data_IF_306670637916
#
_entry.id   IF_306670637916
#
_cell.length_a   1.000
_cell.length_b   1.000
_cell.length_c   1.000
_cell.angle_alpha   90.00
_cell.angle_beta   90.00
_cell.angle_gamma   90.00
#
_symmetry.space_group_name_H-M   'P 1'
#
loop_
_entity.id
_entity.type
_entity.pdbx_description
1 polymer ?
#
# COMPACT_ATOMS: atom_id res chain seq x y z
N UNK A 1 -5.01 -0.16 15.59
CA UNK A 1 -5.46 -1.74 15.52
C UNK A 1 -4.65 -2.47 15.17
N UNK A 2 -3.89 -3.00 15.77
CA UNK A 2 -3.43 -4.39 14.70
C UNK A 2 -4.72 -4.97 14.40
N UNK A 3 -4.80 -5.44 12.85
CA UNK A 3 -6.00 -6.10 12.49
C UNK A 3 -5.67 -7.71 12.72
N UNK A 4 -6.82 -8.82 12.89
CA UNK A 4 -6.42 -10.09 12.98
C UNK A 4 -5.57 -10.45 11.94
N UNK A 5 -4.33 -11.67 11.96
CA UNK A 5 -3.67 -12.21 11.17
C UNK A 5 -4.98 -12.85 10.54
N UNK A 6 -4.49 -12.50 8.79
CA UNK A 6 -5.32 -13.49 8.24
C UNK A 6 -4.85 -15.22 7.77
N UNK A 7 -5.63 -15.50 8.04
CA UNK A 7 -5.24 -17.04 8.15
C UNK A 7 -5.13 -17.83 6.97
N UNK A 8 -5.83 -16.72 5.71
CA UNK A 8 -5.77 -17.42 4.63
C UNK A 8 -5.18 -16.62 3.45
N UNK A 9 -5.30 -16.95 2.09
CA UNK A 9 -3.61 -16.36 1.10
C UNK A 9 -5.00 -15.07 0.82
N UNK A 10 -4.37 -13.90 1.18
CA UNK A 10 -4.98 -12.50 0.26
C UNK A 10 -4.55 -12.82 -0.84
N UNK A 11 -5.74 -12.57 -2.34
CA UNK A 11 -4.70 -11.74 -3.53
C UNK A 11 -5.31 -10.00 -3.58
N UNK A 12 -4.28 -9.64 -4.09
CA UNK A 12 -4.33 -8.16 -4.20
C UNK A 12 -4.39 -7.93 -5.62
N UNK A 13 -5.67 -7.53 -5.94
CA UNK A 13 -5.12 -6.94 -7.39
C UNK A 13 -4.60 -5.35 -7.41
N UNK A 14 -3.50 -5.22 -7.61
CA UNK A 14 -2.82 -3.87 -7.44
C UNK A 14 -3.22 -2.80 -8.77
N UNK A 15 -3.66 -2.15 -8.55
CA UNK A 15 -4.10 -1.07 -9.19
C UNK A 15 -3.43 0.07 -9.22
N UNK A 16 -2.15 0.32 -10.54
CA UNK A 16 -1.15 1.26 -10.96
C UNK A 16 -1.85 2.40 -10.37
N UNK A 17 -0.73 3.16 -9.63
CA UNK A 17 -1.46 4.30 -9.09
C UNK A 17 -1.54 5.61 -10.23
N UNK A 18 -1.55 5.57 -11.11
CA UNK A 18 -1.81 6.61 -12.49
C UNK A 18 -2.56 6.06 -13.17
N UNK A 19 -3.49 4.91 -12.92
CA UNK A 19 -4.51 4.01 -13.53
C UNK A 19 -3.89 3.53 -14.75
N UNK A 20 -2.45 3.11 -15.57
CA UNK A 20 -2.75 3.83 -17.13
C UNK A 20 -1.61 2.53 -17.42
N UNK A 21 -1.40 1.51 -16.19
CA UNK A 21 -0.66 0.21 -16.27
C UNK A 21 -1.68 -1.06 -16.51
N UNK A 22 -0.76 -2.00 -17.10
CA UNK A 22 -1.69 -3.61 -16.73
C UNK A 22 -1.84 -3.38 -15.31
N UNK A 23 -2.99 -4.22 -14.86
CA UNK A 23 -3.13 -5.03 -13.47
C UNK A 23 -1.89 -5.90 -13.37
N UNK A 24 -1.62 -6.18 -12.17
CA UNK A 24 -0.51 -6.76 -11.26
C UNK A 24 -1.13 -7.41 -10.42
N UNK A 25 -0.42 -8.78 -9.86
CA UNK A 25 -1.31 -9.64 -9.04
C UNK A 25 -0.48 -9.77 -8.13
N UNK A 26 -0.80 -9.62 -6.68
CA UNK A 26 0.31 -10.44 -5.81
C UNK A 26 -0.86 -11.01 -4.87
N UNK A 27 -0.34 -11.89 -3.86
CA UNK A 27 -0.36 -12.67 -2.90
C UNK A 27 -0.19 -12.35 -1.96
N UNK A 28 -0.83 -12.44 -0.82
CA UNK A 28 -0.20 -12.11 0.81
C UNK A 28 -0.43 -13.84 1.31
N UNK A 29 0.55 -14.17 1.95
CA UNK A 29 0.68 -15.49 2.44
C UNK A 29 1.59 -15.49 3.85
N UNK A 30 0.63 -15.19 4.83
CA UNK A 30 1.48 -15.17 6.61
C UNK A 30 1.89 -13.81 6.63
N UNK A 31 3.33 -13.78 6.30
CA UNK A 31 4.16 -12.84 6.48
C UNK A 31 5.03 -11.79 4.91
N UNK A 32 4.39 -12.74 3.72
CA UNK A 32 5.16 -12.31 2.77
C UNK A 32 4.28 -12.03 1.45
N UNK A 33 5.06 -11.07 1.13
CA UNK A 33 4.26 -10.47 -0.36
C UNK A 33 4.94 -11.36 -1.38
N UNK A 34 4.03 -12.01 -2.57
CA UNK A 34 4.51 -12.17 -3.55
C UNK A 34 4.00 -12.23 -4.63
N UNK A 35 4.25 -12.20 -6.18
CA UNK A 35 3.71 -11.55 -6.98
C UNK A 35 3.27 -12.77 -7.58
N UNK A 36 1.83 -12.89 -8.16
CA UNK A 36 1.12 -14.41 -8.60
C UNK A 36 0.52 -13.74 -10.04
N UNK A 37 0.74 -15.03 -10.75
CA UNK A 37 -0.51 -14.79 -12.28
C UNK A 37 -1.93 -14.59 -12.08
N UNK A 38 -2.28 -14.35 -13.02
CA UNK A 38 -4.05 -14.15 -13.17
C UNK A 38 -4.67 -15.02 -12.65
N UNK A 39 -4.34 -16.59 -13.29
CA UNK A 39 -4.91 -17.98 -13.20
C UNK A 39 -5.35 -18.09 -12.20
N UNK A 40 -3.59 -18.24 -11.24
CA UNK A 40 -3.74 -18.27 -10.18
C UNK A 40 -5.06 -17.46 -8.99
N UNK A 41 -5.27 -16.13 -9.58
CA UNK A 41 -5.91 -15.36 -8.98
C UNK A 41 -7.74 -15.56 -9.55
N UNK A 42 -8.12 -15.97 -10.95
CA UNK A 42 -9.11 -16.20 -11.24
C UNK A 42 -10.36 -16.81 -10.78
N UNK A 43 -9.66 -18.17 -10.23
CA UNK A 43 -10.18 -19.12 -9.60
C UNK A 43 -10.81 -19.46 -7.92
N UNK A 44 -10.39 -18.24 -7.71
CA UNK A 44 -10.32 -17.78 -6.39
C UNK A 44 -11.84 -17.02 -6.00
N UNK A 45 -12.13 -17.71 -4.74
CA UNK A 45 -13.76 -16.66 -4.39
C UNK A 45 -13.45 -15.32 -3.69
N UNK A 46 -12.49 -15.05 -2.66
CA UNK A 46 -12.30 -13.86 -1.85
C UNK A 46 -11.19 -13.27 -2.93
N UNK A 47 -11.20 -11.90 -3.50
CA UNK A 47 -9.97 -11.27 -3.63
C UNK A 47 -10.11 -9.90 -3.60
N UNK A 48 -9.07 -9.03 -2.89
CA UNK A 48 -8.89 -7.72 -1.95
C UNK A 48 -8.60 -6.95 -3.13
N UNK A 49 -9.15 -5.98 -3.37
CA UNK A 49 -9.00 -4.41 -3.90
C UNK A 49 -7.54 -4.17 -3.46
N UNK A 50 -6.44 -3.48 -3.75
CA UNK A 50 -5.22 -2.75 -3.47
C UNK A 50 -4.71 -2.14 -3.94
N UNK A 51 -3.12 -2.11 -3.33
CA UNK A 51 -1.98 -1.33 -3.54
C UNK A 51 -1.07 -1.97 -3.54
N UNK A 52 0.12 -2.16 -4.05
CA UNK A 52 1.28 -2.53 -3.86
C UNK A 52 2.08 -1.45 -4.00
N UNK A 53 3.12 -1.22 -2.81
CA UNK A 53 4.48 -0.16 -2.91
C UNK A 53 5.43 -0.68 -2.96
N UNK A 54 6.74 -0.22 -3.54
CA UNK A 54 7.86 -0.64 -2.90
C UNK A 54 8.38 1.27 -2.82
N UNK A 55 9.08 1.58 -1.81
CA UNK A 55 9.77 2.79 -1.46
C UNK A 55 11.32 2.43 -0.97
N UNK A 56 11.70 3.64 -1.12
CA UNK A 56 13.27 3.34 -0.16
C UNK A 56 12.91 4.04 1.36
N UNK A 57 13.63 4.09 2.54
CA UNK A 57 13.49 4.58 3.60
C UNK A 57 14.29 5.53 3.45
N UNK A 58 14.40 6.73 4.69
CA UNK A 58 15.82 7.96 4.93
C UNK A 58 17.08 7.02 5.03
N UNK A 59 16.94 5.94 5.90
CA UNK A 59 18.75 5.13 5.75
C UNK A 59 18.83 4.05 3.64
N UNK A 60 18.26 4.74 2.47
CA UNK A 60 18.05 4.02 1.02
C UNK A 60 17.27 2.41 1.29
N UNK A 61 17.24 2.06 2.46
CA UNK A 61 17.02 0.73 2.35
C UNK A 61 15.73 0.54 1.58
N UNK A 62 15.79 -0.58 0.41
CA UNK A 62 13.75 -0.46 -0.17
C UNK A 62 13.37 -1.44 1.15
N UNK A 63 12.06 -0.95 0.86
CA UNK A 63 11.19 -1.64 1.71
C UNK A 63 9.74 -1.82 0.70
N UNK A 64 8.91 -2.89 1.02
CA UNK A 64 7.41 -2.94 0.44
C UNK A 64 6.16 -2.98 1.62
N UNK A 65 5.53 -2.49 0.94
CA UNK A 65 3.97 -2.35 1.68
C UNK A 65 2.96 -2.61 0.60
N UNK A 66 1.74 -3.15 1.59
CA UNK A 66 0.53 -3.31 0.48
C UNK A 66 -0.77 -2.95 1.41
N UNK A 67 -1.68 -2.18 0.42
CA UNK A 67 -2.42 -1.39 1.09
C UNK A 67 -3.67 -2.02 0.71
N UNK A 68 -4.66 -2.43 0.99
CA UNK A 68 -6.15 -3.25 0.70
C UNK A 68 -7.55 -2.83 1.57
N UNK A 69 -8.37 -2.89 0.95
CA UNK A 69 -9.59 -2.85 1.48
C UNK A 69 -10.00 -3.97 2.31
N UNK A 70 -10.76 -4.16 3.23
CA UNK A 70 -11.29 -5.69 4.26
C UNK A 70 -12.44 -4.71 5.02
N UNK A 71 -13.39 -5.32 4.76
CA UNK A 71 -14.20 -5.10 5.69
C UNK A 71 -14.81 -3.52 5.89
N UNK A 72 -14.86 -2.86 4.80
CA UNK A 72 -15.02 -1.63 4.33
C UNK A 72 -14.24 -0.77 4.93
N UNK A 73 -12.67 -1.04 5.53
CA UNK A 73 -11.27 -0.63 6.35
C UNK A 73 -10.25 -0.76 5.50
N UNK A 74 -9.22 0.63 5.35
CA UNK A 74 -8.12 0.33 4.62
C UNK A 74 -7.27 -0.59 5.61
N UNK A 75 -6.37 -1.70 5.27
CA UNK A 75 -5.82 -2.15 6.00
C UNK A 75 -3.95 -1.94 4.96
N UNK A 76 -3.49 -1.77 5.53
CA UNK A 76 -2.14 -1.76 5.36
C UNK A 76 -1.10 -3.22 5.99
N UNK A 77 -0.66 -3.69 5.11
CA UNK A 77 0.25 -4.51 5.75
C UNK A 77 1.78 -4.15 5.45
N UNK A 78 2.31 -3.76 6.36
CA UNK A 78 3.61 -2.95 6.42
C UNK A 78 4.26 -4.09 8.14
N UNK A 79 5.74 -4.18 7.14
CA UNK A 79 7.06 -5.24 8.13
C UNK A 79 5.40 -6.21 8.98
N UNK A 80 5.46 -7.00 8.27
CA UNK A 80 4.49 -8.50 9.00
C UNK A 80 3.40 -7.99 9.64
N UNK A 81 2.97 -6.86 10.07
CA UNK A 81 1.88 -6.61 10.43
C UNK A 81 0.56 -6.11 9.36
N UNK A 82 -0.55 -6.38 10.04
CA UNK A 82 -1.90 -5.69 9.37
C UNK A 82 -2.18 -4.72 10.43
N UNK A 83 -2.06 -3.25 9.85
CA UNK A 83 -2.50 -2.05 10.60
C UNK A 83 -3.79 -1.25 9.52
N UNK A 84 -4.98 -1.28 10.55
CA UNK A 84 -6.09 -0.29 10.32
C UNK A 84 -5.72 1.17 9.71
N UNK A 85 -5.92 1.68 8.82
CA UNK A 85 -5.81 2.46 8.51
C UNK A 85 -7.08 3.80 8.96
N UNK A 86 -7.13 4.55 9.29
CA UNK A 86 -8.15 5.73 9.58
C UNK A 86 -8.09 6.79 9.36
N UNK A 87 -8.48 7.92 9.32
CA UNK A 87 -8.27 9.50 9.30
C UNK A 87 -7.55 10.01 10.00
N UNK A 88 -8.32 9.38 11.17
CA UNK A 88 -7.61 9.81 12.39
C UNK A 88 -6.68 9.28 13.31
N UNK A 89 -6.05 8.27 12.68
CA UNK A 89 -4.81 7.68 13.11
C UNK A 89 -3.61 7.91 12.51
N UNK A 90 -3.63 8.75 11.40
CA UNK A 90 -2.60 8.78 10.65
C UNK A 90 -1.93 10.15 10.66
N UNK A 91 -0.68 10.51 10.47
CA UNK A 91 -0.10 11.62 10.40
C UNK A 91 0.95 11.61 9.30
N UNK A 92 1.05 12.33 8.10
CA UNK A 92 1.96 12.80 7.15
C UNK A 92 2.81 13.79 7.06
N UNK A 93 4.14 13.93 7.76
CA UNK A 93 4.54 15.38 7.62
C UNK A 93 5.41 15.07 6.22
N UNK A 94 5.96 16.19 5.63
CA UNK A 94 6.39 15.87 4.30
C UNK A 94 7.54 17.13 4.52
N UNK A 95 9.00 16.78 4.14
CA UNK A 95 9.98 17.84 3.75
C UNK A 95 11.00 17.70 2.50
N UNK A 96 10.52 18.12 1.90
CA UNK A 96 11.25 18.05 0.33
C UNK A 96 11.68 16.63 0.13
N UNK A 97 12.29 16.14 -0.19
CA UNK A 97 12.48 14.42 -0.46
C UNK A 97 12.33 13.40 0.49
N UNK A 98 11.80 13.84 1.92
CA UNK A 98 11.55 12.93 3.13
C UNK A 98 10.23 12.85 3.51
N UNK A 99 9.62 12.02 3.64
CA UNK A 99 8.29 11.75 4.49
C UNK A 99 8.55 11.27 5.50
N UNK A 100 7.84 11.96 6.77
CA UNK A 100 7.38 10.70 7.98
C UNK A 100 6.13 10.66 8.20
N UNK A 101 5.78 9.47 7.54
CA UNK A 101 3.99 8.86 7.91
C UNK A 101 4.38 8.37 9.71
N UNK A 102 3.17 8.72 10.69
CA UNK A 102 3.55 8.68 12.03
C UNK A 102 1.63 7.67 11.96
N UNK A 103 1.31 6.71 12.25
CA UNK A 103 0.89 5.76 12.50
C UNK A 103 0.42 5.55 14.36
N UNK A 104 -0.47 6.22 14.42
CA UNK A 104 -0.93 5.82 15.72
C UNK A 104 -1.72 4.96 16.14
N UNK A 105 -1.15 3.69 17.04
CA UNK A 105 -2.10 2.66 17.88
C UNK A 105 -2.56 2.44 18.96
N UNK A 106 -3.67 2.19 19.04
CA UNK A 106 -4.41 1.62 20.41
C UNK A 106 -3.03 1.04 21.47
N UNK A 107 -3.41 2.32 22.88
CA UNK A 107 -2.10 1.82 23.59
C UNK A 107 -0.85 2.53 23.85
N UNK A 108 -0.59 3.75 23.17
CA UNK A 108 0.42 4.57 22.83
C UNK A 108 1.42 4.40 22.07
N UNK A 109 1.30 3.00 21.43
CA UNK A 109 2.00 2.85 20.21
C UNK A 109 2.33 3.62 18.79
N UNK A 110 3.52 3.83 18.30
CA UNK A 110 3.19 4.91 17.34
C UNK A 110 4.26 4.06 16.72
N UNK A 111 3.97 3.56 14.86
CA UNK A 111 4.78 2.93 14.35
C UNK A 111 5.06 4.37 13.25
N UNK A 112 6.34 4.55 12.78
CA UNK A 112 6.59 5.40 11.80
C UNK A 112 7.55 5.07 10.86
N UNK A 113 6.88 5.56 9.73
CA UNK A 113 7.62 4.98 8.39
C UNK A 113 8.52 6.10 7.68
N UNK A 114 9.89 6.02 7.68
CA UNK A 114 10.28 7.42 7.18
C UNK A 114 10.96 6.86 5.70
N UNK A 115 10.36 7.56 4.96
CA UNK A 115 10.03 7.27 3.16
C UNK A 115 11.62 8.40 2.75
N UNK A 116 12.26 7.83 1.93
CA UNK A 116 12.83 9.19 1.19
C UNK A 116 12.66 8.57 -0.58
N UNK A 117 12.21 9.59 -1.10
CA UNK A 117 11.55 9.39 -2.41
C UNK A 117 13.09 10.64 -3.24
N UNK A 118 13.89 9.84 -3.83
CA UNK A 118 15.16 10.84 -4.56
C UNK A 118 14.52 11.61 -5.44
N UNK A 119 15.28 12.94 -5.45
CA UNK A 119 15.25 13.31 -6.58
C UNK A 119 15.52 13.25 -8.43
N UNK A 120 14.83 13.20 -9.05
CA UNK A 120 14.61 12.88 -10.11
C UNK A 120 15.84 12.77 -11.27
N UNK A 121 16.87 12.84 -10.44
CA UNK A 121 17.90 13.00 -11.32
C UNK A 121 19.38 12.06 -10.81
N UNK A 122 19.34 12.08 -9.52
CA UNK A 122 20.81 11.44 -8.47
C UNK A 122 20.97 10.37 -8.55
N UNK A 123 20.51 9.15 -8.82
CA UNK A 123 20.88 8.43 -8.74
C UNK A 123 20.89 6.30 -9.88
N UNK A 124 20.95 6.65 -10.96
CA UNK A 124 21.25 5.56 -11.69
C UNK A 124 21.56 5.81 -13.25
N UNK A 125 22.99 5.57 -13.45
CA UNK A 125 23.56 5.71 -14.94
C UNK A 125 23.17 4.76 -15.92
N UNK A 126 22.10 3.75 -15.62
CA UNK A 126 21.83 2.57 -16.73
C UNK A 126 20.27 3.23 -17.34
N UNK A 127 19.72 4.54 -17.04
CA UNK A 127 18.47 5.19 -17.45
C UNK A 127 17.60 4.15 -17.46
N UNK A 128 17.07 3.37 -15.86
CA UNK A 128 15.74 2.56 -16.07
C UNK A 128 15.20 3.55 -15.08
N UNK A 129 14.07 4.79 -15.00
CA UNK A 129 13.74 5.41 -14.26
C UNK A 129 12.46 4.52 -14.13
N UNK A 130 12.16 3.75 -12.61
CA UNK A 130 10.87 3.50 -12.73
C UNK A 130 10.00 4.71 -12.85
N UNK A 131 8.67 4.23 -13.37
CA UNK A 131 7.47 5.38 -13.84
C UNK A 131 6.97 5.64 -12.25
N UNK A 132 8.05 5.72 -10.85
CA UNK A 132 7.36 5.54 -9.71
C UNK A 132 7.69 6.50 -9.29
N UNK A 133 7.22 7.97 -9.21
CA UNK A 133 7.22 8.79 -8.01
C UNK A 133 6.54 7.98 -6.76
N UNK A 134 6.73 8.13 -5.91
CA UNK A 134 6.90 7.43 -4.82
C UNK A 134 4.87 7.45 -4.49
N UNK A 135 4.18 6.54 -5.05
CA UNK A 135 3.04 6.91 -4.98
C UNK A 135 2.60 6.22 -3.39
N UNK A 136 3.41 5.67 -2.87
CA UNK A 136 2.62 5.38 -0.68
C UNK A 136 2.36 6.44 -0.57
N UNK A 137 2.81 7.44 -0.45
CA UNK A 137 2.46 8.71 0.69
C UNK A 137 1.51 9.44 0.04
N UNK A 138 1.38 9.27 -1.48
CA UNK A 138 0.73 10.06 -2.27
C UNK A 138 -0.97 9.25 -2.44
N UNK A 139 -0.84 8.04 -2.50
CA UNK A 139 -1.92 7.56 -2.11
C UNK A 139 -2.50 7.71 -0.67
N UNK A 140 -1.72 7.37 0.49
CA UNK A 140 -2.05 7.25 1.87
C UNK A 140 -2.87 8.80 1.82
N UNK A 141 -2.03 9.45 1.36
CA UNK A 141 -2.89 11.22 1.33
C UNK A 141 -4.37 11.31 0.58
N UNK A 142 -4.29 11.12 -0.70
CA UNK A 142 -5.46 10.71 -1.38
C UNK A 142 -6.72 9.78 -0.84
N UNK A 143 -6.35 8.97 -0.13
CA UNK A 143 -7.07 8.11 0.66
C UNK A 143 -7.77 9.04 2.36
N UNK A 144 -7.07 9.29 2.95
CA UNK A 144 -6.85 9.69 4.09
C UNK A 144 -8.09 11.53 4.01
N UNK A 145 -7.67 12.19 2.87
CA UNK A 145 -8.87 13.23 2.26
C UNK A 145 -9.77 13.00 1.71
N UNK A 146 -10.24 11.33 1.59
CA UNK A 146 -11.44 11.58 0.85
C UNK A 146 -11.83 9.73 0.92
N UNK A 147 -11.78 9.35 2.52
CA UNK A 147 -11.36 8.27 3.14
C UNK A 147 -13.01 7.36 2.29
N UNK A 148 -13.98 8.28 3.06
CA UNK A 148 -15.85 7.17 2.81
C UNK A 148 -16.05 7.36 0.89
N UNK A 149 -15.38 7.87 0.38
CA UNK A 149 -15.85 7.88 -1.11
C UNK A 149 -14.70 7.21 -1.96
N UNK A 150 -13.05 6.90 -1.43
CA UNK A 150 -12.59 6.01 -1.67
C UNK A 150 -13.19 4.75 -1.22
N UNK A 151 -13.26 4.54 -0.37
CA UNK A 151 -14.20 2.60 0.42
C UNK A 151 -15.34 2.88 -1.02
N UNK A 152 -16.19 3.37 -1.03
CA UNK A 152 -16.74 3.53 -2.29
C UNK A 152 -16.67 2.99 -3.30
N UNK A 153 -15.56 3.35 -4.06
CA UNK A 153 -14.81 3.28 -5.01
C UNK A 153 -14.56 2.08 -5.35
N UNK A 154 -13.78 1.35 -4.25
CA UNK A 154 -13.35 -0.07 -4.45
C UNK A 154 -14.31 -1.12 -4.41
N UNK A 155 -15.39 -0.55 -3.14
CA UNK A 155 -16.22 -1.83 -3.35
C UNK A 155 -17.11 -1.67 -4.39
N UNK A 156 -17.44 -0.53 -5.62
CA UNK A 156 -17.75 -1.16 -6.72
C UNK A 156 -16.75 -1.42 -7.83
N UNK A 157 -15.98 -1.08 -7.63
CA UNK A 157 -14.40 -2.21 -8.52
C UNK A 157 -14.46 -3.22 -8.20
N UNK A 158 -14.71 -3.88 -7.23
CA UNK A 158 -14.81 -4.83 -6.41
C UNK A 158 -15.78 -6.19 -7.18
N UNK A 159 -17.29 -5.57 -7.77
CA UNK A 159 -18.51 -6.07 -7.95
C UNK A 159 -17.86 -6.37 -9.21
N UNK A 160 -16.72 -5.43 -10.21
CA UNK A 160 -16.75 -5.77 -11.57
C UNK A 160 -15.69 -6.52 -11.94
N UNK A 161 -14.84 -7.31 -11.19
CA UNK A 161 -13.84 -8.59 -11.25
C UNK A 161 -14.58 -9.56 -10.66
#
# INVERSE_FOLDING_TARGET
>A
MKASKFNEEIFILNIPPNMYGKNTYYKLKGEKIEKCKFDEVKEKKEKLLGFYFTFYTWSLQKKEAALFIYNNIFILFYQKEYIKITPNNIKINSWLNFKKISINLPLSQTIVIKIFTPPFRYLNNDGSFPEMVEPFSATLESILNNYTQKIRIFENLAKEI
#
